data_IF_267362682148
#
_entry.id   IF_267362682148
#
_cell.length_a   1.000
_cell.length_b   1.000
_cell.length_c   1.000
_cell.angle_alpha   90.00
_cell.angle_beta   90.00
_cell.angle_gamma   90.00
#
_symmetry.space_group_name_H-M   'P 1'
#
loop_
_entity.id
_entity.type
_entity.pdbx_description
1 polymer ?
#
# COMPACT_ATOMS: atom_id res chain seq x y z
N UNK A 1 -28.71 28.60 -57.98
CA UNK A 1 -28.57 29.10 -56.11
C UNK A 1 -28.80 28.00 -55.52
N UNK A 2 -29.84 26.95 -55.38
CA UNK A 2 -30.07 25.74 -54.62
C UNK A 2 -28.92 24.56 -54.10
N UNK A 3 -28.05 24.61 -54.89
CA UNK A 3 -27.11 23.53 -55.27
C UNK A 3 -26.16 23.57 -54.03
N UNK A 4 -25.52 24.82 -53.60
CA UNK A 4 -24.09 24.57 -53.01
C UNK A 4 -24.33 24.74 -51.55
N UNK A 5 -25.48 25.09 -51.20
CA UNK A 5 -25.79 24.78 -49.68
C UNK A 5 -26.16 23.52 -49.27
N UNK A 6 -26.04 22.03 -49.75
CA UNK A 6 -25.86 20.95 -49.69
C UNK A 6 -24.91 20.38 -48.97
N UNK A 7 -23.76 21.09 -49.98
CA UNK A 7 -22.07 20.66 -49.85
C UNK A 7 -21.42 21.18 -47.93
N UNK A 8 -22.46 22.42 -47.92
CA UNK A 8 -21.12 22.87 -46.46
C UNK A 8 -21.99 22.28 -45.72
N UNK A 9 -23.58 21.42 -45.63
CA UNK A 9 -23.61 20.89 -44.15
C UNK A 9 -22.95 19.37 -44.39
N UNK A 10 -22.77 18.51 -45.33
CA UNK A 10 -21.66 17.43 -45.55
C UNK A 10 -20.12 17.12 -44.84
N UNK A 11 -20.09 18.48 -45.35
CA UNK A 11 -18.25 19.26 -44.87
C UNK A 11 -18.22 18.98 -43.34
N UNK A 12 -19.58 19.83 -42.34
CA UNK A 12 -19.42 19.82 -40.98
C UNK A 12 -19.61 18.36 -40.22
N UNK A 13 -20.32 17.61 -40.87
CA UNK A 13 -20.74 16.65 -40.25
C UNK A 13 -19.12 15.22 -40.37
N UNK A 14 -18.61 15.44 -41.08
CA UNK A 14 -17.03 14.74 -41.02
C UNK A 14 -16.54 15.29 -40.19
N UNK A 15 -16.15 16.28 -39.80
CA UNK A 15 -15.40 17.15 -39.04
C UNK A 15 -15.54 16.65 -37.77
N UNK A 16 -16.98 17.11 -37.68
CA UNK A 16 -17.39 16.59 -36.08
C UNK A 16 -17.68 14.76 -35.63
N UNK A 17 -17.87 14.11 -36.58
CA UNK A 17 -17.58 12.36 -36.55
C UNK A 17 -16.27 11.86 -36.22
N UNK A 18 -14.99 12.75 -37.27
CA UNK A 18 -13.50 12.33 -37.07
C UNK A 18 -13.33 12.79 -35.61
N UNK A 19 -13.50 13.81 -35.03
CA UNK A 19 -13.15 14.73 -33.68
C UNK A 19 -14.03 13.70 -32.62
N UNK A 20 -14.77 12.73 -32.42
CA UNK A 20 -15.61 12.52 -31.63
C UNK A 20 -14.77 11.19 -31.68
N UNK A 21 -14.58 10.21 -32.94
CA UNK A 21 -13.84 9.06 -33.40
C UNK A 21 -12.07 9.56 -32.24
N UNK A 22 -11.34 10.24 -32.71
CA UNK A 22 -10.20 10.84 -32.07
C UNK A 22 -10.34 10.52 -30.81
N UNK A 23 -11.43 11.15 -30.28
CA UNK A 23 -11.79 11.72 -28.32
C UNK A 23 -11.86 10.19 -28.24
N UNK A 24 -12.28 9.35 -28.84
CA UNK A 24 -13.28 7.84 -28.66
C UNK A 24 -11.83 7.38 -28.19
N UNK A 25 -10.54 6.71 -28.99
CA UNK A 25 -9.73 5.97 -29.60
C UNK A 25 -8.75 6.67 -28.62
N UNK A 26 -8.49 8.28 -27.86
CA UNK A 26 -7.70 8.48 -27.13
C UNK A 26 -8.14 8.03 -26.08
N UNK A 27 -9.63 8.23 -25.65
CA UNK A 27 -10.02 7.78 -24.47
C UNK A 27 -10.34 5.90 -23.92
N UNK A 28 -9.65 5.33 -24.95
CA UNK A 28 -9.92 3.87 -25.24
C UNK A 28 -8.43 3.55 -24.92
N UNK A 29 -7.22 4.42 -25.55
CA UNK A 29 -6.41 3.87 -25.19
C UNK A 29 -5.91 4.53 -23.78
N UNK A 30 -6.03 5.84 -23.59
CA UNK A 30 -5.65 5.71 -21.86
C UNK A 30 -6.32 5.32 -20.99
N UNK A 31 -7.66 4.35 -21.34
CA UNK A 31 -7.84 3.03 -20.31
C UNK A 31 -7.18 2.02 -20.20
N UNK A 32 -7.20 1.34 -21.57
CA UNK A 32 -6.40 0.71 -21.89
C UNK A 32 -4.54 0.21 -20.94
N UNK A 33 -4.39 1.40 -20.94
CA UNK A 33 -2.94 1.35 -19.92
C UNK A 33 -3.30 1.90 -18.61
N UNK A 34 -4.20 1.35 -18.08
CA UNK A 34 -4.62 1.56 -16.35
C UNK A 34 -4.31 0.02 -16.65
N UNK A 35 -3.77 -0.47 -16.88
CA UNK A 35 -3.49 -2.25 -16.50
C UNK A 35 -4.05 -2.55 -15.16
N UNK A 36 -4.36 -3.43 -14.86
CA UNK A 36 -4.04 -4.05 -13.48
C UNK A 36 -2.86 -4.20 -13.41
N UNK A 37 -2.61 -3.92 -11.83
CA UNK A 37 -1.03 -3.53 -11.22
C UNK A 37 0.22 -4.40 -12.04
N UNK A 38 1.22 -3.76 -12.62
CA UNK A 38 1.82 -4.01 -13.54
C UNK A 38 2.86 -5.00 -12.32
N UNK A 39 2.62 -6.02 -12.44
CA UNK A 39 2.95 -7.48 -11.79
C UNK A 39 4.76 -7.24 -11.90
N UNK A 40 4.57 -6.95 -13.28
CA UNK A 40 6.59 -6.90 -13.93
C UNK A 40 7.35 -5.98 -13.38
N UNK A 41 6.74 -5.54 -12.05
CA UNK A 41 7.48 -4.40 -11.18
C UNK A 41 7.57 -5.26 -10.30
N UNK A 42 7.47 -6.24 -9.73
CA UNK A 42 7.97 -7.28 -8.55
C UNK A 42 9.01 -8.33 -9.15
N UNK A 43 10.24 -7.75 -9.13
CA UNK A 43 11.40 -8.68 -9.50
C UNK A 43 11.67 -9.68 -8.30
N UNK A 44 11.38 -10.82 -8.69
CA UNK A 44 11.97 -12.41 -7.49
C UNK A 44 12.87 -11.58 -6.85
N UNK A 45 12.68 -11.64 -5.39
CA UNK A 45 13.70 -11.25 -4.68
C UNK A 45 14.27 -9.64 -3.80
N UNK A 46 13.09 -8.61 -4.49
CA UNK A 46 12.91 -7.37 -4.27
C UNK A 46 11.67 -7.70 -2.91
N UNK A 47 12.50 -6.76 -1.61
CA UNK A 47 11.34 -6.29 -0.25
C UNK A 47 10.32 -5.69 -0.83
N UNK A 48 9.10 -6.11 -0.34
CA UNK A 48 7.83 -5.45 -1.01
C UNK A 48 7.48 -5.23 0.71
N UNK A 49 6.97 -3.84 0.74
CA UNK A 49 6.49 -3.39 1.98
C UNK A 49 4.64 -3.14 1.92
N UNK A 50 3.98 -4.21 2.25
CA UNK A 50 2.27 -3.43 2.61
C UNK A 50 2.19 -3.21 3.67
N UNK A 51 1.09 -2.14 3.70
CA UNK A 51 0.01 -1.37 4.27
C UNK A 51 -1.32 -1.58 3.79
N UNK A 52 -2.10 -2.78 5.11
CA UNK A 52 -3.41 -2.94 4.41
C UNK A 52 -4.18 -2.03 5.45
N UNK A 53 -5.33 -1.38 5.45
CA UNK A 53 -6.04 -0.58 5.70
C UNK A 53 -7.66 0.17 4.84
N UNK A 54 -8.29 0.64 5.53
CA UNK A 54 -9.59 0.89 4.95
C UNK A 54 -9.53 2.04 4.17
N UNK A 55 -8.78 3.08 5.00
CA UNK A 55 -7.87 4.27 4.86
C UNK A 55 -9.72 4.77 4.22
N UNK A 56 -10.24 5.31 5.66
CA UNK A 56 -11.27 5.94 5.02
C UNK A 56 -11.73 7.31 6.44
N UNK A 57 -10.84 8.54 6.13
CA UNK A 57 -10.12 8.36 4.90
C UNK A 57 -8.31 8.56 4.63
N UNK A 58 -7.64 8.08 4.34
CA UNK A 58 -6.37 8.40 4.32
C UNK A 58 -5.71 9.43 5.33
N UNK A 59 -4.77 9.35 5.83
CA UNK A 59 -4.27 10.58 6.55
C UNK A 59 -3.15 10.70 6.42
N UNK A 60 -2.19 11.68 6.71
CA UNK A 60 -0.97 11.64 6.75
C UNK A 60 0.08 10.94 7.66
N UNK A 61 -0.49 10.77 8.53
CA UNK A 61 0.12 10.19 9.41
C UNK A 61 0.71 8.41 8.85
N UNK A 62 -0.84 7.75 7.97
CA UNK A 62 -0.76 6.96 7.10
C UNK A 62 0.63 7.11 6.42
N UNK A 63 0.49 7.74 5.21
CA UNK A 63 2.00 8.55 4.34
C UNK A 63 3.54 8.43 5.30
N UNK A 64 3.31 9.13 5.94
CA UNK A 64 4.36 9.56 7.12
C UNK A 64 4.91 7.90 7.23
N UNK A 65 3.95 7.59 7.93
CA UNK A 65 4.85 5.85 8.43
C UNK A 65 4.98 5.07 7.45
N UNK A 66 4.46 4.98 5.91
CA UNK A 66 5.04 4.67 4.85
C UNK A 66 6.68 5.19 4.58
N UNK A 67 6.40 6.12 4.55
CA UNK A 67 7.47 6.84 3.67
C UNK A 67 9.01 6.79 4.68
N UNK A 68 8.34 6.70 6.02
CA UNK A 68 9.57 6.87 6.95
C UNK A 68 10.31 4.60 6.80
N UNK A 69 9.12 4.41 7.34
CA UNK A 69 9.38 2.78 7.15
C UNK A 69 10.35 2.82 5.47
N UNK A 70 9.76 2.55 5.06
CA UNK A 70 10.42 2.71 3.46
C UNK A 70 12.05 3.24 3.48
N UNK A 71 12.34 4.21 4.00
CA UNK A 71 13.37 4.93 4.21
C UNK A 71 14.47 4.09 4.91
N UNK A 72 14.10 4.21 6.35
CA UNK A 72 14.94 3.14 7.20
C UNK A 72 14.84 1.90 7.15
N UNK A 73 13.90 0.94 6.53
CA UNK A 73 14.40 -0.14 6.09
C UNK A 73 14.63 -0.42 4.41
N UNK A 74 14.88 0.61 4.07
CA UNK A 74 15.12 0.77 2.76
C UNK A 74 14.67 -0.25 1.44
N UNK A 75 13.11 -0.06 1.56
CA UNK A 75 12.24 -1.04 1.21
C UNK A 75 12.41 -0.42 -0.45
N UNK A 76 12.42 -1.02 -1.59
CA UNK A 76 12.26 -0.67 -2.88
C UNK A 76 10.80 -0.54 -3.48
N UNK A 77 9.58 -0.81 -2.93
CA UNK A 77 8.37 -1.19 -3.03
C UNK A 77 7.33 -1.19 -2.06
N UNK A 78 6.84 -0.07 -2.04
CA UNK A 78 5.79 0.18 -1.03
C UNK A 78 4.45 -0.06 -1.64
N UNK A 79 3.19 -0.36 -0.94
CA UNK A 79 1.99 -0.80 -1.69
C UNK A 79 0.75 -0.34 -0.06
N UNK A 80 0.13 0.78 -0.66
CA UNK A 80 -1.44 1.06 0.25
C UNK A 80 -2.00 -0.14 -0.80
N UNK A 81 -2.66 -1.18 0.70
CA UNK A 81 -3.46 -2.38 -0.08
C UNK A 81 -4.79 -1.68 0.08
N UNK A 82 -5.63 -1.16 -0.45
CA UNK A 82 -7.06 -0.57 0.08
C UNK A 82 -7.72 -2.10 0.05
N UNK A 83 -8.40 -2.10 1.44
CA UNK A 83 -9.62 -2.92 1.63
C UNK A 83 -10.87 -2.80 1.90
N UNK A 84 -11.90 -3.31 1.73
CA UNK A 84 -13.41 -2.82 1.81
C UNK A 84 -13.23 -2.13 3.76
N UNK A 85 -14.07 -1.31 3.99
CA UNK A 85 -14.41 -0.91 5.11
C UNK A 85 -15.51 -1.96 6.20
N UNK A 86 -15.32 -2.31 7.47
CA UNK A 86 -16.00 -3.09 8.04
C UNK A 86 -16.55 -2.09 8.99
N UNK A 87 -15.97 -0.83 9.32
CA UNK A 87 -16.50 -0.07 10.74
C UNK A 87 -17.77 0.83 9.69
N UNK A 88 -19.34 0.54 10.48
CA UNK A 88 -20.55 1.22 10.38
C UNK A 88 -20.03 2.79 9.83
N UNK A 89 -20.66 3.71 9.57
CA UNK A 89 -20.38 5.17 8.64
C UNK A 89 -18.95 5.35 7.78
N UNK A 90 -18.45 4.23 7.81
CA UNK A 90 -17.12 4.34 6.65
C UNK A 90 -17.52 4.89 5.19
N UNK A 91 -16.29 5.46 4.40
CA UNK A 91 -16.87 5.77 2.95
C UNK A 91 -16.83 4.36 2.48
N UNK A 92 -16.94 4.43 1.07
CA UNK A 92 -17.22 3.30 0.16
C UNK A 92 -15.68 3.01 -0.05
N UNK A 93 -15.47 1.42 -0.35
CA UNK A 93 -14.27 1.33 -1.01
C UNK A 93 -13.81 1.91 -2.23
N UNK A 94 -14.58 2.34 -3.04
CA UNK A 94 -14.39 3.09 -4.04
C UNK A 94 -13.37 4.86 -3.80
N UNK A 95 -14.29 4.98 -2.57
CA UNK A 95 -13.80 6.76 -2.25
C UNK A 95 -12.68 6.71 -1.76
N UNK A 96 -12.53 5.44 -0.97
CA UNK A 96 -10.95 5.00 0.25
C UNK A 96 -10.12 5.08 -0.81
N UNK A 97 -10.20 3.95 -2.01
CA UNK A 97 -9.51 3.99 -2.65
C UNK A 97 -8.78 4.77 -3.48
N UNK A 98 -10.06 6.43 -4.44
CA UNK A 98 -9.74 7.12 -5.21
C UNK A 98 -8.93 7.97 -3.71
N UNK A 99 -9.82 8.77 -2.94
CA UNK A 99 -8.80 9.48 -1.70
C UNK A 99 -7.25 8.77 -1.37
N UNK A 100 -7.04 7.62 -1.48
CA UNK A 100 -5.59 7.22 -1.32
C UNK A 100 -4.71 7.36 -2.61
N UNK A 101 -4.96 7.25 -3.55
CA UNK A 101 -4.58 7.43 -4.97
C UNK A 101 -4.31 8.47 -4.81
N UNK A 102 -5.13 9.54 -4.59
CA UNK A 102 -4.90 11.37 -4.50
C UNK A 102 -4.21 11.33 -3.76
N UNK A 103 -3.93 10.76 -2.42
CA UNK A 103 -2.77 11.01 -1.29
C UNK A 103 -1.39 10.17 -1.84
N UNK A 104 -1.29 9.11 -2.62
CA UNK A 104 0.32 8.92 -2.68
C UNK A 104 0.35 9.67 -3.97
N UNK A 105 -0.26 10.38 -5.14
CA UNK A 105 0.24 11.15 -6.55
C UNK A 105 1.10 12.57 -5.68
N UNK A 106 -0.09 12.90 -4.18
CA UNK A 106 0.83 13.60 -3.80
C UNK A 106 2.32 13.25 -2.47
N UNK A 107 2.82 12.43 -2.34
CA UNK A 107 4.09 11.80 -1.47
C UNK A 107 4.87 12.57 -1.81
N UNK A 108 5.32 12.96 -2.65
CA UNK A 108 6.74 14.16 -2.43
C UNK A 108 6.73 15.07 -1.35
N UNK A 109 5.24 15.19 -0.62
CA UNK A 109 5.33 17.02 0.25
C UNK A 109 5.19 15.96 1.16
N UNK A 110 5.16 14.96 1.35
CA UNK A 110 5.74 13.59 2.87
C UNK A 110 6.99 13.51 3.05
N UNK A 111 7.42 13.08 1.99
CA UNK A 111 9.32 12.88 1.82
C UNK A 111 9.36 14.55 2.19
N UNK A 112 9.06 15.61 1.49
CA UNK A 112 9.82 17.09 2.39
C UNK A 112 9.92 17.66 3.67
N UNK A 113 8.36 17.13 3.94
CA UNK A 113 8.02 17.44 5.07
C UNK A 113 8.78 16.37 6.35
N UNK A 114 8.95 15.21 5.66
CA UNK A 114 9.84 14.48 6.76
C UNK A 114 11.32 14.77 6.57
N UNK A 115 11.87 15.40 5.74
CA UNK A 115 13.09 15.76 5.09
C UNK A 115 14.18 14.23 4.73
N UNK A 116 13.15 13.05 4.08
CA UNK A 116 13.79 11.79 3.72
C UNK A 116 14.37 12.73 2.36
N UNK A 117 15.54 12.18 1.43
CA UNK A 117 16.28 12.64 0.94
C UNK A 117 15.72 12.35 -0.52
N UNK A 118 15.03 12.13 -1.65
CA UNK A 118 14.79 11.70 -2.81
C UNK A 118 15.14 12.64 -3.71
N UNK A 119 15.11 12.04 -5.31
CA UNK A 119 15.27 13.01 -6.49
C UNK A 119 14.55 12.55 -7.15
N UNK A 120 14.43 12.68 -8.55
CA UNK A 120 13.44 12.35 -9.80
C UNK A 120 12.20 12.14 -9.65
N UNK A 121 11.41 12.54 -8.34
CA UNK A 121 10.07 12.17 -8.22
C UNK A 121 8.97 12.53 -9.42
N UNK A 122 8.63 10.95 -9.99
CA UNK A 122 7.68 11.00 -11.05
C UNK A 122 6.36 10.07 -10.76
N UNK A 123 5.35 10.88 -11.25
CA UNK A 123 3.74 10.03 -10.93
C UNK A 123 4.13 9.28 -12.51
N UNK A 124 3.69 8.27 -11.96
CA UNK A 124 3.49 6.97 -13.36
C UNK A 124 2.58 6.71 -13.43
N UNK A 125 1.44 6.60 -12.55
CA UNK A 125 -0.34 6.62 -12.88
C UNK A 125 -1.32 6.79 -11.89
N UNK A 126 -2.17 6.36 -11.93
CA UNK A 126 -3.47 6.85 -10.45
C UNK A 126 -2.72 6.45 -9.39
N UNK A 127 -2.18 6.83 -8.22
CA UNK A 127 -1.76 7.04 -6.93
C UNK A 127 -0.30 5.74 -7.23
N UNK A 128 0.22 6.06 -8.14
CA UNK A 128 1.70 5.57 -8.12
C UNK A 128 2.45 5.95 -8.38
N UNK A 129 3.61 6.13 -7.81
CA UNK A 129 4.75 7.27 -7.98
C UNK A 129 6.11 6.64 -7.74
N UNK A 130 7.39 6.99 -8.65
CA UNK A 130 9.17 6.97 -8.00
C UNK A 130 9.51 7.62 -8.07
N UNK A 131 10.55 7.38 -7.70
CA UNK A 131 11.52 8.53 -6.82
C UNK A 131 13.08 7.89 -6.88
N UNK A 132 14.15 8.19 -6.93
CA UNK A 132 15.59 8.10 -6.82
C UNK A 132 15.76 8.37 -5.30
N UNK A 133 16.25 7.31 -4.43
CA UNK A 133 17.12 7.50 -2.83
C UNK A 133 18.16 7.95 -3.05
N UNK A 134 18.44 8.42 -1.77
CA UNK A 134 20.05 9.05 -1.73
C UNK A 134 21.05 7.66 -2.04
N UNK A 135 20.65 6.54 -1.89
CA UNK A 135 21.48 5.30 -2.74
C UNK A 135 21.75 5.37 -3.46
N UNK A 136 20.76 5.72 -4.36
CA UNK A 136 20.68 5.57 -6.14
C UNK A 136 19.85 4.69 -6.58
N UNK A 137 18.74 4.37 -5.51
CA UNK A 137 17.59 2.65 -5.50
C UNK A 137 16.88 3.49 -6.35
N UNK A 138 16.21 2.97 -7.08
CA UNK A 138 14.89 3.50 -7.79
C UNK A 138 13.78 2.62 -6.77
N UNK A 139 13.01 3.23 -6.26
CA UNK A 139 11.75 3.36 -5.07
C UNK A 139 10.72 3.45 -5.97
N UNK A 140 9.44 2.54 -5.66
CA UNK A 140 8.47 2.46 -6.26
C UNK A 140 7.36 2.65 -5.05
N UNK A 141 6.11 3.51 -4.67
CA UNK A 141 5.32 3.62 -4.33
C UNK A 141 3.70 3.54 -5.15
N UNK A 142 2.80 2.33 -4.21
CA UNK A 142 1.68 2.26 -5.55
C UNK A 142 0.67 2.20 -4.78
N UNK A 143 -0.75 2.08 -4.80
CA UNK A 143 -2.09 1.73 -4.25
C UNK A 143 -2.59 0.42 -5.27
N UNK A 144 -2.93 -0.36 -3.82
CA UNK A 144 -3.99 -1.60 -4.59
C UNK A 144 -4.99 -1.66 -4.01
N UNK A 145 -6.15 -2.08 -5.26
CA UNK A 145 -7.34 -2.39 -5.18
C UNK A 145 -7.70 -3.99 -4.79
N UNK A 146 -6.16 -4.74 -5.10
CA UNK A 146 -6.62 -6.08 -5.05
C UNK A 146 -7.62 -6.86 -4.21
N UNK A 147 -8.01 -6.20 -3.14
CA UNK A 147 -8.74 -6.83 -2.01
C UNK A 147 -9.97 -6.57 -2.27
N UNK A 148 -10.53 -5.15 -2.72
CA UNK A 148 -11.79 -4.56 -3.19
C UNK A 148 -11.80 -5.33 -4.56
N UNK A 149 -11.00 -6.12 -5.54
CA UNK A 149 -11.77 -6.29 -6.52
C UNK A 149 -12.16 -8.26 -6.40
N UNK A 150 -11.21 -8.48 -5.51
CA UNK A 150 -11.36 -9.84 -5.08
C UNK A 150 -11.89 -10.29 -3.80
N UNK A 151 -12.55 -9.33 -3.20
CA UNK A 151 -13.56 -8.99 -2.17
C UNK A 151 -12.95 -10.17 -1.07
N UNK A 152 -11.73 -9.45 -1.13
CA UNK A 152 -10.77 -10.30 0.53
C UNK A 152 -11.02 -9.78 1.46
N UNK A 153 -11.57 -10.48 2.42
CA UNK A 153 -12.31 -9.80 3.95
C UNK A 153 -10.96 -10.09 5.05
N UNK A 154 -10.01 -10.82 4.84
CA UNK A 154 -9.24 -11.38 5.81
C UNK A 154 -7.79 -11.23 5.04
N UNK A 155 -6.93 -10.31 6.12
CA UNK A 155 -5.16 -9.97 5.66
C UNK A 155 -4.45 -11.43 4.98
N UNK A 156 -4.74 -12.36 5.96
CA UNK A 156 -4.27 -13.64 5.76
C UNK A 156 -3.97 -14.17 4.27
N UNK A 157 -5.03 -13.78 3.13
CA UNK A 157 -5.83 -13.68 1.91
C UNK A 157 -5.00 -12.75 1.48
N UNK A 158 -4.50 -11.93 1.41
CA UNK A 158 -3.95 -10.99 0.79
C UNK A 158 -2.36 -11.57 0.86
N UNK A 159 -1.72 -11.78 2.11
CA UNK A 159 -0.20 -12.18 2.32
C UNK A 159 -0.19 -13.77 1.54
N UNK A 160 -1.14 -14.28 1.60
CA UNK A 160 -0.75 -15.33 0.61
C UNK A 160 -0.55 -15.33 -0.47
N UNK A 161 -1.01 -14.38 -1.14
CA UNK A 161 -1.38 -14.11 -2.46
C UNK A 161 0.38 -13.26 -3.20
N UNK A 162 0.63 -12.19 -1.99
CA UNK A 162 1.78 -11.57 -2.04
C UNK A 162 3.22 -12.21 -1.62
N UNK A 163 2.53 -13.11 -1.01
CA UNK A 163 3.75 -14.01 -0.26
C UNK A 163 4.27 -15.22 -1.62
N UNK A 164 3.35 -15.52 -2.14
CA UNK A 164 3.48 -16.47 -3.63
C UNK A 164 3.82 -15.59 -4.43
N UNK A 165 4.08 -14.38 -4.91
CA UNK A 165 4.96 -13.14 -5.34
C UNK A 165 6.14 -13.27 -5.54
N UNK A 166 6.29 -12.47 -4.27
CA UNK A 166 7.79 -12.25 -4.12
C UNK A 166 8.67 -13.50 -2.85
N UNK A 167 7.96 -14.01 -2.37
CA UNK A 167 8.18 -15.07 -1.38
C UNK A 167 8.27 -14.82 0.26
N UNK A 168 7.64 -15.08 0.92
CA UNK A 168 7.51 -14.77 2.65
C UNK A 168 8.86 -14.10 3.41
N UNK A 169 10.10 -13.76 2.98
CA UNK A 169 10.87 -13.31 3.61
C UNK A 169 11.29 -11.84 2.36
N UNK A 170 10.16 -11.85 1.59
CA UNK A 170 10.96 -10.75 1.60
C UNK A 170 9.49 -9.71 1.63
N UNK A 171 8.22 -10.20 1.24
CA UNK A 171 6.90 -9.30 1.98
C UNK A 171 7.21 -9.03 3.42
N UNK A 172 6.71 -8.23 3.91
CA UNK A 172 6.94 -7.14 4.43
C UNK A 172 5.53 -6.62 5.23
N UNK A 173 4.97 -6.82 6.08
CA UNK A 173 3.32 -5.69 6.29
C UNK A 173 3.65 -4.88 7.86
N UNK A 174 3.02 -3.58 7.39
CA UNK A 174 3.04 -2.68 8.18
C UNK A 174 2.14 -2.71 8.48
N UNK A 175 1.91 -2.25 10.17
CA UNK A 175 0.96 -2.11 10.84
C UNK A 175 0.91 -0.59 11.99
N UNK A 176 0.11 -0.31 12.91
CA UNK A 176 0.06 0.65 13.91
C UNK A 176 -0.01 -0.47 14.75
N UNK A 177 1.07 -0.08 16.25
CA UNK A 177 0.97 -0.98 17.12
C UNK A 177 -0.72 -1.13 18.14
N UNK A 178 -1.87 -0.26 17.76
CA UNK A 178 -2.91 -0.94 17.83
C UNK A 178 -3.18 -1.87 17.20
N UNK A 179 -3.24 -1.64 16.24
CA UNK A 179 -3.40 -3.15 15.03
C UNK A 179 -3.15 -4.60 15.69
N UNK A 180 -1.68 -4.21 15.91
CA UNK A 180 -0.78 -5.00 16.74
C UNK A 180 -1.92 -5.93 17.98
N UNK A 181 -1.89 -5.05 19.00
CA UNK A 181 -2.23 -5.65 19.76
C UNK A 181 -3.82 -5.93 20.16
N UNK A 182 -4.71 -5.45 18.75
CA UNK A 182 -5.88 -6.01 18.94
C UNK A 182 -5.41 -7.57 17.82
N UNK A 183 -4.21 -8.16 17.20
CA UNK A 183 -4.38 -9.15 16.55
C UNK A 183 -5.01 -10.73 16.72
N UNK A 184 -4.59 -10.45 18.08
CA UNK A 184 -5.27 -11.71 19.01
C UNK A 184 -6.52 -12.07 18.62
N UNK A 185 -7.69 -10.60 18.73
CA UNK A 185 -9.35 -10.85 18.78
C UNK A 185 -9.55 -10.74 17.12
N UNK A 186 -8.19 -10.70 16.02
CA UNK A 186 -8.70 -11.45 14.65
C UNK A 186 -9.38 -12.34 14.22
N UNK A 187 -9.28 -13.49 15.15
CA UNK A 187 -9.47 -14.94 14.66
C UNK A 187 -8.03 -15.71 15.14
N UNK A 188 -8.73 -16.99 14.53
CA UNK A 188 -7.63 -18.45 14.75
C UNK A 188 -6.76 -17.94 13.74
N UNK A 189 -6.33 -16.89 12.71
CA UNK A 189 -5.41 -16.85 11.66
C UNK A 189 -4.29 -16.11 11.75
N UNK A 190 -4.38 -15.22 12.64
CA UNK A 190 -3.02 -14.25 12.75
C UNK A 190 -2.54 -14.68 13.07
N UNK A 191 -1.85 -15.50 13.43
CA UNK A 191 -0.83 -16.69 13.98
C UNK A 191 0.24 -17.01 12.49
N UNK A 192 -0.96 -17.26 11.30
CA UNK A 192 -0.52 -17.72 10.32
C UNK A 192 0.35 -16.43 8.90
N UNK A 193 -0.09 -15.16 9.80
CA UNK A 193 0.65 -13.94 9.04
C UNK A 193 1.61 -13.96 8.87
N UNK A 194 2.26 -14.70 10.46
CA UNK A 194 3.41 -14.78 9.85
C UNK A 194 4.49 -15.51 9.63
N UNK A 195 4.19 -16.53 8.79
CA UNK A 195 4.52 -17.61 8.08
C UNK A 195 4.38 -17.12 6.92
N UNK A 196 3.65 -15.95 6.26
CA UNK A 196 3.14 -15.31 4.82
C UNK A 196 4.32 -13.92 4.96
N UNK A 197 4.85 -13.38 5.74
CA UNK A 197 5.24 -12.11 5.92
C UNK A 197 6.16 -12.38 6.88
N UNK A 198 7.11 -11.18 6.97
CA UNK A 198 7.69 -10.20 8.11
C UNK A 198 7.01 -9.19 8.65
N UNK A 199 6.73 -8.63 9.45
CA UNK A 199 5.46 -7.81 10.48
C UNK A 199 6.90 -6.50 11.03
N UNK A 200 6.19 -5.32 10.60
CA UNK A 200 6.58 -4.21 11.47
C UNK A 200 5.44 -3.57 12.02
N UNK A 201 5.38 -3.23 12.95
CA UNK A 201 4.41 -2.12 14.18
C UNK A 201 5.33 -1.08 14.78
N UNK A 202 4.58 -0.22 14.27
CA UNK A 202 5.05 1.12 14.93
C UNK A 202 3.74 1.74 15.78
N UNK A 203 4.21 2.29 17.16
CA UNK A 203 3.73 2.81 18.23
C UNK A 203 2.99 4.08 17.44
N UNK A 204 2.01 4.52 18.25
CA UNK A 204 1.72 5.50 18.19
C UNK A 204 1.35 6.62 19.67
N UNK A 205 2.19 7.61 20.07
CA UNK A 205 1.77 8.22 20.97
C UNK A 205 0.06 8.68 21.15
N UNK A 206 -0.16 8.40 22.55
CA UNK A 206 -1.65 8.24 22.93
C UNK A 206 -3.17 7.82 22.84
N UNK A 207 -2.49 6.57 21.94
CA UNK A 207 -3.29 5.22 21.76
C UNK A 207 -3.94 4.82 23.12
N UNK A 208 -4.88 5.63 24.14
CA UNK A 208 -5.87 5.47 25.05
C UNK A 208 -6.44 4.07 24.51
N UNK A 209 -6.19 2.99 25.55
CA UNK A 209 -7.38 1.49 25.31
C UNK A 209 -6.56 0.28 24.87
N UNK A 210 -5.26 0.40 23.97
CA UNK A 210 -3.90 -0.82 24.62
C UNK A 210 -4.59 -1.24 26.04
N UNK A 211 -3.47 -2.26 26.65
CA UNK A 211 -2.92 -2.13 27.38
C UNK A 211 -2.49 -1.55 27.99
N UNK A 212 -2.40 -0.58 29.09
CA UNK A 212 -1.69 0.83 29.52
C UNK A 212 0.08 -0.06 29.41
N UNK A 213 0.76 0.50 28.86
CA UNK A 213 1.60 -0.12 28.21
C UNK A 213 2.82 0.98 28.98
N UNK A 214 2.97 0.90 30.48
CA UNK A 214 4.09 1.73 31.08
C UNK A 214 5.54 1.95 30.31
N UNK A 215 5.71 3.15 29.96
CA UNK A 215 6.98 3.39 29.24
C UNK A 215 8.29 2.76 29.85
N UNK A 216 8.13 2.40 30.95
CA UNK A 216 9.10 1.96 31.98
C UNK A 216 9.26 0.36 31.38
N UNK A 217 8.28 -0.37 30.95
CA UNK A 217 8.25 -1.73 30.41
C UNK A 217 9.09 -1.73 29.27
N UNK A 218 10.01 -3.31 29.05
CA UNK A 218 10.59 -3.45 28.47
C UNK A 218 9.66 -4.15 27.43
N UNK A 219 9.12 -3.60 26.30
CA UNK A 219 8.29 -3.96 24.85
C UNK A 219 6.77 -4.37 25.50
N UNK A 220 6.13 -3.05 25.01
CA UNK A 220 4.76 -3.14 25.22
C UNK A 220 4.40 -4.20 24.33
N UNK A 221 4.73 -4.87 23.65
CA UNK A 221 3.56 -5.90 22.89
C UNK A 221 4.26 -7.58 23.55
N UNK A 222 5.40 -7.37 23.87
CA UNK A 222 5.82 -8.42 24.53
C UNK A 222 4.64 -9.69 25.01
N UNK A 223 4.34 -9.20 25.82
CA UNK A 223 2.87 -9.71 26.43
C UNK A 223 2.25 -10.21 25.94
N UNK A 224 1.86 -9.55 24.89
CA UNK A 224 0.86 -10.31 23.89
C UNK A 224 0.94 -11.64 22.73
N UNK A 225 2.73 -11.70 22.76
CA UNK A 225 3.15 -12.61 22.15
C UNK A 225 3.81 -14.13 22.68
N UNK A 226 3.10 -15.29 22.20
CA UNK A 226 4.18 -16.53 22.50
C UNK A 226 5.54 -16.38 22.59
N UNK A 227 6.00 -17.35 23.71
CA UNK A 227 7.57 -17.06 23.50
C UNK A 227 8.51 -17.55 22.51
N UNK A 228 7.71 -18.28 21.83
CA UNK A 228 7.58 -18.88 20.28
C UNK A 228 8.08 -17.57 19.24
N UNK A 229 7.85 -17.14 19.70
CA UNK A 229 7.95 -15.66 18.84
C UNK A 229 9.22 -14.71 18.80
N UNK A 230 9.42 -14.45 19.71
CA UNK A 230 10.41 -13.35 20.38
C UNK A 230 11.95 -14.10 20.37
N UNK A 231 12.34 -14.96 19.44
CA UNK A 231 13.48 -15.31 19.23
C UNK A 231 13.44 -14.68 17.57
N UNK A 232 12.92 -14.14 17.21
CA UNK A 232 13.12 -13.52 15.90
C UNK A 232 12.41 -11.80 15.42
N UNK A 233 12.31 -11.67 16.94
CA UNK A 233 11.86 -10.33 17.57
C UNK A 233 12.75 -9.03 17.37
N UNK A 234 12.61 -8.10 17.72
CA UNK A 234 13.46 -6.69 17.56
C UNK A 234 12.57 -5.69 18.56
N UNK A 235 12.96 -5.11 19.45
CA UNK A 235 12.23 -3.46 19.44
C UNK A 235 13.06 -2.35 19.00
N UNK A 236 13.03 -1.43 18.60
CA UNK A 236 13.69 -0.41 18.65
C UNK A 236 13.03 0.91 19.50
N UNK A 237 13.70 1.30 20.15
CA UNK A 237 13.38 1.85 21.71
C UNK A 237 13.31 3.17 21.06
N UNK A 238 13.74 3.82 20.52
CA UNK A 238 14.32 5.77 19.35
C UNK A 238 12.98 5.75 18.76
N UNK A 239 12.90 4.86 17.61
CA UNK A 239 11.50 4.58 16.52
C UNK A 239 10.58 4.15 16.86
N UNK A 240 10.40 3.53 18.39
CA UNK A 240 9.20 2.67 18.95
C UNK A 240 8.50 1.88 17.65
N UNK A 241 10.03 1.02 17.07
CA UNK A 241 9.33 0.20 16.10
C UNK A 241 9.40 -1.38 16.61
N UNK A 242 8.20 -2.01 16.57
CA UNK A 242 8.42 -3.66 16.74
C UNK A 242 8.71 -4.01 15.12
N UNK A 243 9.81 -5.01 15.03
CA UNK A 243 10.19 -6.06 13.82
C UNK A 243 10.03 -7.51 14.35
N UNK A 244 9.62 -7.98 13.18
CA UNK A 244 9.81 -9.53 13.07
C UNK A 244 10.39 -10.13 11.79
N UNK A 245 10.68 -11.24 12.20
CA UNK A 245 11.37 -11.31 11.06
C UNK A 245 11.68 -12.88 10.99
N UNK A 246 10.78 -13.47 9.60
CA UNK A 246 11.07 -14.82 9.08
C UNK A 246 12.17 -15.72 8.73
N UNK A 247 12.76 -15.99 10.23
CA UNK A 247 13.97 -16.34 9.58
C UNK A 247 13.91 -18.29 9.41
N UNK A 248 12.87 -18.89 9.27
CA UNK A 248 13.10 -20.05 9.26
C UNK A 248 13.26 -20.80 7.39
N UNK A 249 14.02 -21.30 7.08
CA UNK A 249 14.20 -21.42 5.69
C UNK A 249 13.93 -22.58 5.42
N UNK A 250 13.10 -23.30 6.26
CA UNK A 250 12.36 -24.56 6.60
C UNK A 250 11.00 -25.00 6.89
N UNK A 251 10.66 -24.09 7.27
CA UNK A 251 8.99 -24.42 7.20
C UNK A 251 8.29 -24.01 6.03
N UNK A 252 8.33 -24.84 4.96
CA UNK A 252 7.41 -25.34 3.75
C UNK A 252 6.68 -24.22 3.82
N UNK A 253 6.20 -23.62 2.77
CA UNK A 253 5.12 -22.46 2.65
C UNK A 253 3.33 -23.45 3.07
N UNK A 254 3.17 -23.48 3.88
CA UNK A 254 1.64 -24.10 4.68
C UNK A 254 0.78 -23.71 3.43
#
# INVERSE_FOLDING_TARGET
>A
MKTLSRYFESLNFISVAQSAFIYLVLYFTFSVFAGPLSLNSLEPGRSLLLMGGSFSPPTISHMVLMAETMYEQEMPHGIFLVADPYKPGATSAEVSLKLTQISVDNFDYILRMRNIPHRDFKRVGPGKVTWISLAGRSVILEVSSFDIDNKIRNTIDSLRHFSALVGPRNLWWLSGGDSSASMPTWGSWWQEMFAHSNMIFVDREGTKGGPTIDSNIMDPLRSVYPDSFLKNYRYDKIDHMHQYSNLNPNQPSI
#
